data_IF_391215476157
#
_entry.id   IF_391215476157
#
_cell.length_a   1.000
_cell.length_b   1.000
_cell.length_c   1.000
_cell.angle_alpha   90.00
_cell.angle_beta   90.00
_cell.angle_gamma   90.00
#
_symmetry.space_group_name_H-M   'P 1'
#
loop_
_entity.id
_entity.type
_entity.pdbx_description
1 polymer ?
#
# COMPACT_ATOMS: atom_id res chain seq x y z
N UNK A 1 -19.00 -13.18 -35.09
CA UNK A 1 -17.49 -13.67 -35.66
C UNK A 1 -17.06 -12.06 -34.67
N UNK A 2 -16.45 -12.12 -33.71
CA UNK A 2 -15.77 -10.48 -33.31
C UNK A 2 -14.40 -10.58 -34.15
N UNK A 3 -14.33 -9.17 -34.07
CA UNK A 3 -13.39 -8.75 -34.98
C UNK A 3 -11.69 -8.85 -34.12
N UNK A 4 -10.61 -9.60 -34.78
CA UNK A 4 -9.28 -9.80 -33.96
C UNK A 4 -9.13 -8.38 -33.90
N UNK A 5 -8.96 -7.24 -34.38
CA UNK A 5 -8.82 -5.78 -33.86
C UNK A 5 -8.99 -5.73 -32.71
N UNK A 6 -10.35 -5.58 -32.50
CA UNK A 6 -10.79 -5.21 -30.93
C UNK A 6 -10.09 -5.59 -29.69
N UNK A 7 -9.76 -7.27 -30.17
CA UNK A 7 -9.09 -7.73 -29.21
C UNK A 7 -7.65 -6.84 -28.63
N UNK A 8 -6.53 -6.91 -29.83
CA UNK A 8 -5.69 -5.83 -29.34
C UNK A 8 -6.13 -4.78 -28.48
N UNK A 9 -6.83 -3.78 -28.98
CA UNK A 9 -6.90 -2.92 -28.56
C UNK A 9 -7.55 -2.37 -27.16
N UNK A 10 -8.12 -4.04 -26.44
CA UNK A 10 -8.19 -3.86 -25.07
C UNK A 10 -7.37 -4.36 -24.57
N UNK A 11 -6.12 -5.49 -24.72
CA UNK A 11 -4.76 -5.36 -24.49
C UNK A 11 -3.98 -4.67 -24.03
N UNK A 12 -3.82 -3.62 -24.74
CA UNK A 12 -3.08 -2.63 -24.75
C UNK A 12 -3.23 -1.48 -23.72
N UNK A 13 -4.95 -1.08 -23.67
CA UNK A 13 -5.25 -0.18 -22.75
C UNK A 13 -4.88 -0.72 -21.25
N UNK A 14 -6.22 -2.24 -21.17
CA UNK A 14 -5.59 -2.66 -20.11
C UNK A 14 -4.33 -2.74 -19.28
N UNK A 15 -3.10 -2.75 -19.91
CA UNK A 15 -1.73 -3.09 -19.41
C UNK A 15 -1.15 -1.61 -19.31
N UNK A 16 -1.12 -0.34 -20.23
CA UNK A 16 -1.37 0.98 -20.02
C UNK A 16 -1.62 1.36 -18.52
N UNK A 17 -3.08 0.74 -18.29
CA UNK A 17 -3.95 1.30 -16.84
C UNK A 17 -3.45 0.77 -15.65
N UNK A 18 -2.90 -1.13 -15.47
CA UNK A 18 -1.87 -1.29 -14.51
C UNK A 18 -0.78 -0.94 -14.14
N UNK A 19 -0.06 -0.28 -15.34
CA UNK A 19 1.41 0.28 -15.27
C UNK A 19 1.08 1.59 -14.80
N UNK A 20 0.40 2.50 -14.92
CA UNK A 20 -0.24 3.52 -13.92
C UNK A 20 -0.72 3.04 -12.53
N UNK A 21 -1.03 2.10 -12.43
CA UNK A 21 -1.80 1.97 -11.20
C UNK A 21 -0.29 1.98 -10.29
N UNK A 22 0.76 1.04 -10.33
CA UNK A 22 1.37 0.56 -9.98
C UNK A 22 2.75 1.54 -9.46
N UNK A 23 2.81 2.58 -10.60
CA UNK A 23 3.15 3.35 -10.46
C UNK A 23 2.92 4.39 -9.74
N UNK A 24 1.70 4.62 -8.99
CA UNK A 24 1.21 5.70 -8.24
C UNK A 24 1.45 5.29 -6.90
N UNK A 25 0.84 3.72 -6.45
CA UNK A 25 1.11 3.11 -5.47
C UNK A 25 2.65 2.95 -4.78
N UNK A 26 3.61 2.22 -5.70
CA UNK A 26 5.19 2.77 -5.56
C UNK A 26 4.90 4.20 -4.76
N UNK A 27 4.55 5.22 -5.50
CA UNK A 27 4.84 6.62 -5.42
C UNK A 27 4.37 6.85 -3.48
N UNK A 28 2.96 6.24 -2.86
CA UNK A 28 2.57 6.58 -2.28
C UNK A 28 3.31 5.81 -1.17
N UNK A 29 3.68 4.47 -1.15
CA UNK A 29 4.79 3.83 -0.29
C UNK A 29 5.99 4.70 0.00
N UNK A 30 6.74 4.92 -1.11
CA UNK A 30 7.75 5.78 -0.79
C UNK A 30 7.11 7.11 0.30
N UNK A 31 6.29 7.68 0.03
CA UNK A 31 6.05 8.42 0.68
C UNK A 31 5.58 8.38 2.23
N UNK A 32 4.84 7.48 2.41
CA UNK A 32 4.69 6.91 4.16
C UNK A 32 5.39 6.42 4.78
N UNK A 33 6.99 5.27 3.84
CA UNK A 33 8.10 5.08 4.60
C UNK A 33 8.80 6.37 4.81
N UNK A 34 9.07 7.21 3.85
CA UNK A 34 9.68 8.34 4.09
C UNK A 34 9.25 9.22 5.77
N UNK A 35 7.51 9.44 5.77
CA UNK A 35 7.10 9.89 7.55
C UNK A 35 7.11 9.26 8.17
N UNK A 36 7.47 8.10 7.67
CA UNK A 36 7.77 6.89 9.36
C UNK A 36 9.09 6.80 9.57
N UNK A 37 10.12 7.24 8.77
CA UNK A 37 11.41 7.26 8.71
C UNK A 37 11.61 9.13 9.64
N UNK A 38 11.25 9.49 9.21
CA UNK A 38 11.52 11.20 9.64
C UNK A 38 10.60 10.86 11.39
N UNK A 39 10.00 10.40 11.83
CA UNK A 39 9.67 10.00 13.31
C UNK A 39 10.13 9.21 13.88
N UNK A 40 11.12 8.80 13.60
CA UNK A 40 12.08 7.83 14.14
C UNK A 40 11.61 6.52 13.81
N UNK A 41 10.98 6.04 12.81
CA UNK A 41 10.35 4.27 12.90
C UNK A 41 11.82 3.52 12.13
N UNK A 42 12.57 2.57 12.47
CA UNK A 42 13.74 2.15 11.45
C UNK A 42 13.05 1.66 10.49
N UNK A 43 14.27 2.20 9.67
CA UNK A 43 14.31 1.79 8.23
C UNK A 43 13.14 0.51 7.54
N UNK A 44 13.74 -0.54 8.12
CA UNK A 44 13.72 -2.20 7.56
C UNK A 44 11.83 -1.95 8.26
N UNK A 45 11.53 -1.47 9.36
CA UNK A 45 10.13 -1.58 9.77
C UNK A 45 9.11 -0.38 9.04
N UNK A 46 9.60 1.05 8.99
CA UNK A 46 9.10 1.62 8.24
C UNK A 46 8.69 1.07 6.84
N UNK A 47 9.73 0.41 6.00
CA UNK A 47 9.06 0.27 4.67
C UNK A 47 7.95 -1.17 4.79
N UNK A 48 8.29 -2.10 5.79
CA UNK A 48 7.05 -3.23 6.04
C UNK A 48 5.75 -2.30 6.64
N UNK A 49 5.84 -1.30 7.12
CA UNK A 49 4.32 -0.21 7.81
C UNK A 49 4.06 -0.02 6.15
N UNK A 50 4.88 0.96 5.70
CA UNK A 50 4.53 0.98 4.59
C UNK A 50 3.49 0.80 3.51
N UNK A 51 3.79 -0.54 3.37
CA UNK A 51 3.72 -1.44 2.35
C UNK A 51 2.55 -1.90 2.74
N UNK A 52 2.23 -2.64 4.34
CA UNK A 52 1.01 -2.56 4.74
C UNK A 52 -0.30 -2.11 4.86
N UNK A 53 0.47 -0.76 4.85
CA UNK A 53 -0.70 0.90 4.69
C UNK A 53 -1.30 0.56 3.30
N UNK A 54 -0.41 0.62 2.38
CA UNK A 54 -0.99 0.57 1.34
C UNK A 54 -1.17 -0.25 0.58
N UNK A 55 -1.29 -1.60 1.24
CA UNK A 55 -2.23 -2.42 0.38
C UNK A 55 -3.68 -2.54 1.07
N UNK A 56 -3.57 -2.58 2.49
CA UNK A 56 -4.90 -2.38 2.95
C UNK A 56 -5.67 -1.25 2.42
N UNK A 57 -4.92 -0.05 1.94
CA UNK A 57 -5.82 1.38 1.66
C UNK A 57 -6.27 1.18 0.48
N UNK A 58 -5.66 0.62 -0.56
CA UNK A 58 -5.85 0.65 -2.20
C UNK A 58 -6.17 -0.80 -2.53
N UNK A 59 -5.52 -1.74 -1.90
CA UNK A 59 -5.74 -3.13 -2.40
C UNK A 59 -6.52 -3.76 -1.62
N UNK A 60 -7.97 -2.94 -0.60
CA UNK A 60 -8.55 -3.66 0.53
C UNK A 60 -7.47 -5.01 0.86
N UNK A 61 -6.48 -5.63 0.75
CA UNK A 61 -5.59 -6.36 1.75
C UNK A 61 -5.87 -6.11 2.98
N UNK A 62 -6.43 -7.15 3.99
CA UNK A 62 -5.70 -7.29 5.40
C UNK A 62 -4.27 -7.13 5.79
N UNK A 63 -3.99 -6.40 6.87
CA UNK A 63 -2.36 -6.70 7.25
C UNK A 63 -2.35 -7.77 7.61
N UNK A 64 -0.97 -9.44 7.81
CA UNK A 64 -0.66 -10.11 8.06
C UNK A 64 -0.73 -9.99 9.68
N UNK A 65 -1.18 -11.56 10.25
CA UNK A 65 -0.49 -10.97 11.66
C UNK A 65 0.91 -10.22 12.51
N UNK A 66 1.99 -10.79 11.80
CA UNK A 66 3.20 -9.81 12.24
C UNK A 66 3.39 -8.43 11.40
N UNK A 67 2.96 -7.93 10.22
CA UNK A 67 2.37 -6.69 10.43
C UNK A 67 1.47 -6.38 11.01
N UNK A 68 0.34 -6.91 11.61
CA UNK A 68 -0.42 -6.08 12.55
C UNK A 68 0.87 -6.04 14.23
N UNK A 69 1.08 -6.55 14.17
CA UNK A 69 2.33 -6.57 15.44
C UNK A 69 3.49 -5.49 15.59
N UNK A 70 3.61 -5.39 14.08
CA UNK A 70 4.76 -4.10 13.62
C UNK A 70 3.60 -2.71 13.72
N UNK A 71 2.85 -2.67 13.22
CA UNK A 71 2.03 -1.56 13.34
C UNK A 71 1.54 -1.00 14.53
N UNK A 72 1.31 -2.18 15.47
CA UNK A 72 0.47 -2.16 16.57
C UNK A 72 1.94 -1.22 17.50
N UNK A 73 2.93 -2.15 17.58
CA UNK A 73 4.29 -1.63 17.84
C UNK A 73 4.71 0.38 17.64
N UNK A 74 4.36 0.81 16.35
CA UNK A 74 4.36 1.59 15.89
C UNK A 74 3.14 2.42 16.26
N UNK A 75 2.10 2.28 16.63
CA UNK A 75 1.16 2.80 16.46
C UNK A 75 0.71 4.42 16.89
N UNK A 76 1.88 5.16 17.28
CA UNK A 76 2.16 6.09 17.71
C UNK A 76 2.73 6.89 17.10
N UNK A 77 3.84 6.09 16.59
CA UNK A 77 4.49 7.16 15.50
C UNK A 77 3.34 7.41 14.03
N UNK A 78 2.27 5.87 13.43
CA UNK A 78 1.24 6.10 12.68
C UNK A 78 0.65 7.28 13.19
N UNK A 79 -0.10 7.21 14.39
CA UNK A 79 -0.83 8.28 14.51
C UNK A 79 -0.57 9.46 13.73
N UNK A 80 1.48 10.16 14.31
CA UNK A 80 1.71 11.45 14.58
C UNK A 80 1.82 11.43 12.95
N UNK A 81 2.01 10.91 12.19
CA UNK A 81 2.30 11.12 10.56
C UNK A 81 0.58 10.30 9.68
N UNK A 82 0.02 10.82 10.35
CA UNK A 82 -1.62 10.77 9.98
C UNK A 82 -2.10 9.26 8.72
N UNK A 83 -1.17 7.92 9.55
CA UNK A 83 -1.47 7.09 8.97
C UNK A 83 -2.43 5.84 9.60
N UNK A 84 -2.14 6.15 10.66
CA UNK A 84 -3.18 5.16 11.83
C UNK A 84 -5.08 5.15 11.24
N UNK A 85 -5.10 3.75 11.17
CA UNK A 85 -6.49 3.55 11.18
C UNK A 85 -6.84 1.92 12.18
N UNK A 86 -8.00 2.37 13.34
CA UNK A 86 -8.27 1.25 14.04
C UNK A 86 -8.28 0.15 13.67
N UNK A 87 -8.89 -0.18 11.87
CA UNK A 87 -9.57 -1.17 11.44
C UNK A 87 -8.28 -2.27 11.11
N UNK A 88 -7.13 -1.51 10.84
CA UNK A 88 -5.86 -2.56 10.46
C UNK A 88 -5.44 -3.23 12.12
N UNK A 89 -6.38 -3.22 12.92
CA UNK A 89 -5.37 -4.01 13.62
C UNK A 89 -7.36 -4.94 14.41
N UNK A 90 -8.46 -4.57 13.71
CA UNK A 90 -9.49 -4.99 14.50
C UNK A 90 -10.02 -6.46 13.85
N UNK A 91 -9.25 -6.54 12.77
CA UNK A 91 -9.83 -7.45 11.75
C UNK A 91 -9.46 -9.24 12.70
N UNK A 92 -9.92 -9.95 13.12
CA UNK A 92 -10.11 -11.14 13.11
C UNK A 92 -10.08 -11.66 11.55
#
# INVERSE_FOLDING_TARGET
MQSPAAVLLERKTKSISKGSKRAKLKRIGIKHWQRLMRVGVPQDHAKEIAIAVVRYSHLDCRPSFEEKRLIGRYCQHLCAVGLWRLEMLLGS
#
